data_IF_973151766379
#
_entry.id   IF_973151766379
#
_cell.length_a   1.000
_cell.length_b   1.000
_cell.length_c   1.000
_cell.angle_alpha   90.00
_cell.angle_beta   90.00
_cell.angle_gamma   90.00
#
_symmetry.space_group_name_H-M   'P 1'
#
loop_
_entity.id
_entity.type
_entity.pdbx_description
1 polymer ?
#
# COMPACT_ATOMS: atom_id res chain seq x y z
N UNK A 1 24.68 5.90 8.09
CA UNK A 1 23.59 5.11 7.43
C UNK A 1 22.81 5.93 6.46
N UNK A 2 22.26 6.31 5.43
CA UNK A 2 21.07 6.83 4.94
C UNK A 2 19.87 5.72 5.15
N UNK A 3 18.53 6.18 5.98
CA UNK A 3 17.89 5.20 5.93
C UNK A 3 16.82 6.12 4.66
N UNK A 4 16.57 5.39 4.01
CA UNK A 4 15.80 5.49 2.79
C UNK A 4 14.57 5.66 2.96
N UNK A 5 13.54 6.58 3.29
CA UNK A 5 12.26 6.35 3.63
C UNK A 5 10.80 6.57 2.68
N UNK A 6 11.58 6.18 1.61
CA UNK A 6 10.86 6.09 0.29
C UNK A 6 12.32 5.28 -0.69
N UNK A 7 11.85 4.36 -1.34
CA UNK A 7 12.29 3.46 -2.35
C UNK A 7 11.58 3.55 -3.90
N UNK A 8 11.77 4.67 -4.68
CA UNK A 8 11.22 4.15 -6.20
C UNK A 8 11.49 2.23 -6.89
N UNK A 9 11.05 1.91 -7.21
CA UNK A 9 10.52 0.92 -8.20
C UNK A 9 10.41 1.41 -9.85
N UNK A 10 10.78 1.05 -10.50
CA UNK A 10 10.68 1.12 -12.01
C UNK A 10 9.89 -0.40 -12.60
N UNK A 11 8.57 -0.47 -13.13
CA UNK A 11 8.54 -1.56 -13.11
C UNK A 11 7.99 -1.22 -14.63
N UNK A 12 7.56 -2.68 -15.31
CA UNK A 12 6.92 -2.23 -15.94
C UNK A 12 5.37 -2.22 -16.39
N UNK A 13 4.88 -0.77 -17.04
CA UNK A 13 3.61 -0.24 -16.56
C UNK A 13 3.53 0.41 -15.28
N UNK A 14 4.16 0.17 -14.73
CA UNK A 14 3.70 0.73 -13.08
C UNK A 14 5.13 1.01 -12.47
N UNK A 15 5.05 2.23 -11.68
CA UNK A 15 5.86 2.97 -10.40
C UNK A 15 5.63 2.65 -9.18
N UNK A 16 6.15 1.84 -9.08
CA UNK A 16 5.87 1.70 -6.92
C UNK A 16 6.94 2.77 -6.58
N UNK A 17 6.46 2.93 -5.31
CA UNK A 17 6.69 4.04 -4.46
C UNK A 17 6.90 3.49 -3.08
N UNK A 18 7.79 2.67 -2.29
CA UNK A 18 7.42 1.74 -1.05
C UNK A 18 8.24 2.51 -0.05
N UNK A 19 7.31 3.34 1.00
CA UNK A 19 7.80 3.73 1.90
C UNK A 19 7.62 3.02 3.30
N UNK A 20 9.05 3.49 3.83
CA UNK A 20 8.95 2.15 5.45
C UNK A 20 8.92 3.97 6.24
N UNK A 21 7.84 4.04 7.02
CA UNK A 21 8.19 4.86 7.87
C UNK A 21 8.61 4.63 9.14
N UNK A 22 9.26 3.60 9.67
CA UNK A 22 9.34 2.57 10.84
C UNK A 22 10.11 3.52 11.51
N UNK A 23 10.65 4.42 10.81
CA UNK A 23 12.47 5.29 11.92
C UNK A 23 11.88 6.50 11.76
N UNK A 24 10.28 7.06 11.13
CA UNK A 24 10.19 8.65 11.51
C UNK A 24 9.96 8.77 12.47
N UNK A 25 10.40 10.12 12.63
CA UNK A 25 10.30 10.96 14.28
C UNK A 25 9.17 11.16 14.52
N UNK A 26 9.00 11.89 13.30
CA UNK A 26 7.28 13.43 13.49
C UNK A 26 7.25 12.98 11.78
N UNK A 27 5.85 13.33 11.90
CA UNK A 27 4.70 12.65 10.68
C UNK A 27 5.35 14.05 10.24
N UNK A 28 5.33 15.14 10.41
CA UNK A 28 5.63 16.52 9.85
C UNK A 28 6.91 16.43 8.64
N UNK A 29 8.16 15.59 8.81
CA UNK A 29 8.78 15.20 8.27
C UNK A 29 8.71 15.10 6.77
N UNK A 30 7.30 13.92 6.25
CA UNK A 30 6.55 13.70 5.32
C UNK A 30 6.63 14.88 4.65
N UNK A 31 5.98 16.03 5.54
CA UNK A 31 5.90 17.33 4.64
C UNK A 31 7.27 17.88 4.19
N UNK A 32 8.39 17.74 4.61
CA UNK A 32 9.45 18.33 4.51
C UNK A 32 9.93 17.67 3.24
N UNK A 33 9.32 16.19 2.93
CA UNK A 33 10.08 15.91 2.33
C UNK A 33 9.12 15.59 0.71
N UNK A 34 7.87 16.32 0.47
CA UNK A 34 7.43 17.03 -0.26
C UNK A 34 6.34 15.44 -0.94
N UNK A 35 6.10 14.73 0.65
CA UNK A 35 5.27 13.55 0.37
C UNK A 35 4.28 13.52 -0.78
N UNK A 36 3.32 14.76 -0.53
CA UNK A 36 2.06 14.56 -1.91
C UNK A 36 2.43 14.47 -3.51
N UNK A 37 3.68 14.75 -3.74
CA UNK A 37 3.66 14.97 -4.79
C UNK A 37 3.62 13.33 -5.57
N UNK A 38 4.41 12.32 -4.27
CA UNK A 38 4.19 11.32 -4.69
C UNK A 38 2.88 10.08 -4.86
N UNK A 39 1.44 10.91 -4.36
CA UNK A 39 0.20 10.88 -4.39
C UNK A 39 -0.38 11.24 -5.42
N UNK A 40 -0.25 12.61 -5.94
CA UNK A 40 -0.81 12.98 -7.54
C UNK A 40 -1.03 12.22 -8.37
N UNK A 41 -1.93 11.93 -8.86
CA UNK A 41 -2.28 11.44 -10.03
C UNK A 41 -1.47 12.15 -11.53
N UNK A 42 -0.64 11.09 -12.47
CA UNK A 42 0.15 11.32 -13.46
C UNK A 42 -1.07 12.22 -14.08
N UNK A 43 -0.59 13.51 -14.65
CA UNK A 43 -1.58 14.06 -15.92
C UNK A 43 -1.76 13.56 -17.40
N UNK A 44 -1.12 12.87 -17.87
CA UNK A 44 -1.36 11.85 -18.79
C UNK A 44 -1.69 10.32 -18.70
N UNK A 45 -1.94 10.03 -17.52
CA UNK A 45 -2.66 9.08 -17.38
C UNK A 45 -1.75 7.73 -18.55
N UNK A 46 -0.57 8.18 -18.43
CA UNK A 46 0.05 6.81 -18.91
C UNK A 46 1.11 5.93 -18.06
N UNK A 47 1.45 6.54 -17.07
CA UNK A 47 1.93 5.91 -16.12
C UNK A 47 1.00 5.39 -14.79
N UNK A 48 0.96 4.54 -14.29
CA UNK A 48 0.28 3.89 -13.28
C UNK A 48 1.22 4.17 -12.02
N UNK A 49 0.91 4.60 -10.63
CA UNK A 49 1.99 4.97 -9.69
C UNK A 49 1.20 3.80 -8.63
N UNK A 50 1.88 2.94 -7.76
CA UNK A 50 1.20 2.34 -7.03
C UNK A 50 2.35 2.83 -5.64
N UNK A 51 1.43 3.20 -4.00
CA UNK A 51 2.30 3.52 -3.21
C UNK A 51 2.14 2.70 -2.27
N UNK A 52 3.29 2.03 -1.63
CA UNK A 52 3.24 1.01 -1.01
C UNK A 52 3.29 1.49 0.41
N UNK A 53 3.13 2.19 1.42
CA UNK A 53 3.28 2.11 2.70
C UNK A 53 2.93 1.51 4.08
N UNK A 54 4.47 1.19 4.81
CA UNK A 54 4.56 0.44 5.86
C UNK A 54 4.53 1.51 7.20
N UNK A 55 4.28 0.58 7.95
CA UNK A 55 4.07 1.56 9.11
C UNK A 55 3.52 2.75 9.22
N UNK A 56 2.12 3.03 8.41
CA UNK A 56 1.66 4.18 8.12
C UNK A 56 1.16 4.87 9.61
N UNK A 57 0.87 3.97 10.40
CA UNK A 57 0.67 5.35 11.68
C UNK A 57 1.58 6.16 11.94
N UNK A 58 2.49 5.99 11.70
CA UNK A 58 4.06 6.79 11.72
C UNK A 58 3.50 7.98 11.10
N UNK A 59 2.92 8.12 9.99
CA UNK A 59 2.84 9.13 9.12
C UNK A 59 1.51 9.80 9.54
N UNK A 60 0.72 9.61 10.00
CA UNK A 60 -0.85 10.34 10.24
C UNK A 60 -0.76 11.73 10.15
N UNK A 61 -2.08 11.70 9.47
CA UNK A 61 -2.13 13.76 9.35
C UNK A 61 -1.73 13.81 8.12
N UNK A 62 -0.61 13.49 7.30
CA UNK A 62 0.62 13.73 6.25
C UNK A 62 0.06 12.37 5.14
N UNK A 63 -0.83 11.49 5.33
CA UNK A 63 -0.75 10.46 4.43
C UNK A 63 -2.43 10.77 4.08
N UNK A 64 -2.86 9.95 2.38
CA UNK A 64 -3.89 10.35 2.00
C UNK A 64 -4.34 8.67 2.62
N UNK A 65 -6.08 8.65 2.35
CA UNK A 65 -6.56 7.72 2.77
C UNK A 65 -6.22 6.59 1.55
N UNK A 66 -5.75 5.35 2.37
CA UNK A 66 -5.63 4.68 1.52
C UNK A 66 -6.97 3.92 0.89
N UNK A 67 -6.02 3.39 -0.36
CA UNK A 67 -7.22 2.77 -1.69
C UNK A 67 -7.86 1.07 -0.87
N UNK A 68 -6.57 0.69 0.01
CA UNK A 68 -6.64 -0.82 0.78
C UNK A 68 -5.40 -0.69 1.25
N UNK A 69 -5.90 -1.64 2.35
CA UNK A 69 -5.29 -1.62 3.57
C UNK A 69 -4.87 -3.29 4.39
N UNK A 70 -3.79 -3.59 3.85
CA UNK A 70 -3.20 -5.15 4.24
C UNK A 70 -2.52 -5.12 5.26
N UNK A 71 -3.03 -6.35 6.35
CA UNK A 71 -2.90 -6.75 7.76
C UNK A 71 -2.01 -7.87 7.69
N UNK A 72 -1.20 -8.41 7.68
CA UNK A 72 0.00 -9.23 7.98
C UNK A 72 -0.16 -10.06 9.80
N UNK A 73 -0.68 -10.98 9.88
CA UNK A 73 -0.14 -11.24 11.16
C UNK A 73 0.45 -13.32 10.90
N UNK A 74 0.61 -13.49 12.32
CA UNK A 74 1.05 -14.74 12.23
C UNK A 74 0.50 -15.53 12.74
N UNK A 75 0.42 -16.69 12.54
CA UNK A 75 -0.79 -18.11 12.53
C UNK A 75 -0.09 -19.18 12.77
N UNK A 76 -0.08 -19.56 13.90
CA UNK A 76 0.94 -21.01 14.21
C UNK A 76 1.87 -20.91 13.15
N UNK A 77 2.18 -21.73 12.16
CA UNK A 77 2.91 -22.32 10.89
C UNK A 77 2.79 -21.33 9.90
N UNK A 78 1.77 -20.38 9.80
CA UNK A 78 1.38 -19.81 8.56
C UNK A 78 1.18 -17.80 8.31
N UNK A 79 1.00 -17.82 7.65
CA UNK A 79 0.72 -15.97 8.18
C UNK A 79 -0.54 -15.74 7.70
N UNK A 80 -1.17 -14.79 8.21
CA UNK A 80 -2.86 -14.27 7.59
C UNK A 80 -2.84 -12.92 7.08
N UNK A 81 -3.33 -12.71 5.87
CA UNK A 81 -3.23 -11.27 5.37
C UNK A 81 -4.45 -11.20 5.25
N UNK A 82 -5.25 -9.84 5.75
CA UNK A 82 -6.12 -9.02 6.20
C UNK A 82 -6.19 -8.19 5.11
N UNK A 83 -7.14 -8.03 4.45
CA UNK A 83 -7.25 -7.14 3.14
C UNK A 83 -8.36 -6.32 3.46
N UNK A 84 -8.47 -4.89 4.10
CA UNK A 84 -9.77 -4.25 3.98
C UNK A 84 -9.59 -3.83 2.42
N UNK A 85 -10.97 -3.71 2.32
CA UNK A 85 -11.30 -3.00 0.44
C UNK A 85 -12.44 -2.87 0.40
N UNK A 86 -13.10 -1.81 -0.43
CA UNK A 86 -14.35 -1.56 -0.54
C UNK A 86 -14.53 -1.64 -2.08
N UNK A 87 -15.93 -1.29 -2.98
CA UNK A 87 -16.09 -1.14 -4.11
C UNK A 87 -15.51 -1.92 -4.91
N UNK A 88 -14.93 -1.16 -5.75
CA UNK A 88 -13.95 -1.76 -6.70
C UNK A 88 -13.01 -2.64 -6.88
N UNK A 89 -11.99 -2.26 -6.07
CA UNK A 89 -10.99 -3.14 -5.66
C UNK A 89 -10.96 -4.63 -4.83
N UNK A 90 -12.32 -4.58 -4.16
CA UNK A 90 -12.82 -6.14 -2.95
C UNK A 90 -12.75 -6.45 -4.48
N UNK A 91 -13.66 -6.53 -5.39
CA UNK A 91 -14.28 -7.22 -6.77
C UNK A 91 -12.96 -7.75 -7.02
N UNK A 92 -12.43 -6.99 -7.79
CA UNK A 92 -10.53 -7.19 -8.24
C UNK A 92 -10.05 -8.13 -7.59
N UNK A 93 -10.45 -8.39 -6.10
CA UNK A 93 -9.65 -9.38 -5.27
C UNK A 93 -10.20 -10.76 -5.30
N UNK A 94 -11.53 -10.37 -5.52
CA UNK A 94 -12.19 -11.93 -5.58
C UNK A 94 -11.95 -12.00 -6.85
N UNK A 95 -11.86 -11.63 -8.35
CA UNK A 95 -11.32 -12.38 -9.30
C UNK A 95 -10.18 -12.55 -9.35
N UNK A 96 -9.40 -12.39 -8.69
CA UNK A 96 -7.68 -12.66 -8.66
C UNK A 96 -7.95 -14.27 -7.80
N UNK A 97 -8.65 -14.17 -6.39
CA UNK A 97 -8.91 -15.54 -5.84
C UNK A 97 -9.70 -16.27 -6.50
N UNK A 98 -10.29 -16.15 -7.96
CA UNK A 98 -11.07 -17.12 -8.27
C UNK A 98 -9.44 -17.75 -9.62
N UNK A 99 -8.56 -17.18 -9.68
CA UNK A 99 -7.62 -17.50 -10.28
C UNK A 99 -6.95 -18.79 -10.24
N UNK A 100 -6.71 -20.07 -10.75
CA UNK A 100 -5.88 -21.07 -10.68
C UNK A 100 -4.25 -21.07 -9.66
N UNK A 101 -4.43 -21.68 -8.83
CA UNK A 101 -2.95 -21.35 -8.18
C UNK A 101 -2.48 -19.79 -7.59
N UNK A 102 -3.80 -19.25 -7.12
CA UNK A 102 -3.14 -17.51 -6.59
C UNK A 102 -3.41 -18.36 -5.37
N UNK A 103 -3.47 -19.13 -4.18
CA UNK A 103 -3.65 -19.45 -2.84
C UNK A 103 -4.48 -18.39 -2.23
N UNK A 104 -5.38 -17.50 -2.58
CA UNK A 104 -6.21 -16.61 -1.91
C UNK A 104 -7.20 -16.89 -1.70
N UNK A 105 -7.61 -16.95 -0.72
CA UNK A 105 -9.31 -17.55 -0.06
C UNK A 105 -9.74 -15.80 0.47
N UNK A 106 -10.77 -15.26 -0.14
CA UNK A 106 -11.87 -14.33 0.15
C UNK A 106 -12.84 -14.43 1.13
N UNK A 107 -12.59 -14.17 2.42
CA UNK A 107 -14.00 -14.39 2.12
C UNK A 107 -14.43 -12.92 3.46
N UNK A 108 -15.93 -13.22 2.92
CA UNK A 108 -16.70 -11.61 3.00
C UNK A 108 -16.69 -11.64 4.71
N UNK A 109 -16.09 -10.60 5.05
CA UNK A 109 -15.97 -10.47 7.02
C UNK A 109 -16.95 -9.06 6.68
N UNK A 110 -17.95 -8.95 7.13
CA UNK A 110 -18.52 -7.83 7.22
C UNK A 110 -18.19 -7.16 8.74
N UNK A 111 -17.65 -6.08 8.68
CA UNK A 111 -17.75 -5.15 10.17
C UNK A 111 -18.92 -4.73 10.53
#
# INVERSE_FOLDING_TARGET
PTYTIVEPYELQNVQVNHFDLYRLGDPEELEFMGVRDYFEVPHDGQEKQLCVIEWPDKGQGFLPEADFEVDLSCTGRGRLCKITADGEILSVLKEVSLRPGSGLVVSNVSC
#
